data_IF_410451388800
#
_entry.id   IF_410451388800
#
_cell.length_a   1.000
_cell.length_b   1.000
_cell.length_c   1.000
_cell.angle_alpha   90.00
_cell.angle_beta   90.00
_cell.angle_gamma   90.00
#
_symmetry.space_group_name_H-M   'P 1'
#
loop_
_entity.id
_entity.type
_entity.pdbx_description
1 polymer ?
#
# COMPACT_ATOMS: atom_id res chain seq x y z
N UNK A 1 -38.52 7.45 1.03
CA UNK A 1 -37.51 7.00 1.60
C UNK A 1 -37.63 5.64 1.17
N UNK A 2 -38.06 4.74 1.42
CA UNK A 2 -38.07 3.18 0.86
C UNK A 2 -39.14 2.95 -0.30
N UNK A 3 -40.36 3.31 -0.22
CA UNK A 3 -41.26 3.30 -0.95
C UNK A 3 -40.87 4.33 -2.21
N UNK A 4 -40.32 5.97 -2.44
CA UNK A 4 -40.64 6.67 -2.97
C UNK A 4 -39.22 6.74 -3.78
N UNK A 5 -37.93 5.68 -3.24
CA UNK A 5 -36.62 5.65 -3.93
C UNK A 5 -36.43 4.30 -4.12
N UNK A 6 -37.29 3.39 -3.57
CA UNK A 6 -37.38 1.40 -3.54
C UNK A 6 -35.62 1.05 -2.61
N UNK A 7 -35.39 2.09 -1.86
CA UNK A 7 -34.25 1.53 -0.65
C UNK A 7 -34.46 0.79 -0.34
N UNK A 8 -33.69 -0.51 -0.16
CA UNK A 8 -33.83 -1.52 0.84
C UNK A 8 -33.43 -0.42 2.17
N UNK A 9 -33.70 -0.58 3.36
CA UNK A 9 -33.40 -0.16 4.55
C UNK A 9 -33.30 -1.35 5.98
N UNK A 10 -31.97 -1.07 6.25
CA UNK A 10 -31.96 -2.26 7.49
C UNK A 10 -31.72 -1.13 9.00
N UNK A 11 -31.93 -1.71 9.73
CA UNK A 11 -31.78 -1.19 11.00
C UNK A 11 -31.12 -2.28 11.89
N UNK A 12 -30.09 -1.92 12.50
CA UNK A 12 -29.37 -3.07 13.28
C UNK A 12 -29.13 -2.09 14.68
N UNK A 13 -29.56 -2.74 15.77
CA UNK A 13 -29.35 -1.95 17.28
C UNK A 13 -27.73 -1.50 17.29
N UNK A 14 -28.33 -0.28 18.54
CA UNK A 14 -26.70 0.50 17.92
C UNK A 14 -27.49 0.67 19.52
N UNK A 15 -26.01 0.39 20.88
CA UNK A 15 -26.07 0.70 21.66
C UNK A 15 -25.62 2.75 22.02
N UNK A 16 -26.62 3.24 22.42
CA UNK A 16 -26.12 4.45 22.61
C UNK A 16 -25.12 5.13 23.31
N UNK A 17 -24.09 5.50 22.41
CA UNK A 17 -22.70 6.52 22.83
C UNK A 17 -22.40 7.71 22.70
N UNK A 18 -22.06 8.35 23.81
CA UNK A 18 -22.04 9.82 24.31
C UNK A 18 -20.80 10.10 23.57
N UNK A 19 -20.32 9.27 22.93
CA UNK A 19 -18.72 9.82 22.34
C UNK A 19 -18.89 10.25 20.67
N UNK A 20 -18.46 11.16 20.37
CA UNK A 20 -18.48 11.73 18.92
C UNK A 20 -17.27 10.86 18.08
N UNK A 21 -17.72 11.06 16.59
CA UNK A 21 -16.62 10.34 16.04
C UNK A 21 -15.29 11.02 16.16
N UNK A 22 -15.48 12.04 15.98
CA UNK A 22 -14.19 13.61 16.29
C UNK A 22 -13.49 12.81 17.43
N UNK A 23 -13.82 12.78 18.57
CA UNK A 23 -13.45 12.29 19.57
C UNK A 23 -12.39 11.17 19.29
N UNK A 24 -13.31 9.77 18.72
CA UNK A 24 -12.68 8.49 19.04
C UNK A 24 -11.40 9.22 17.89
N UNK A 25 -11.27 9.46 16.61
CA UNK A 25 -10.47 9.93 16.40
C UNK A 25 -9.22 10.74 16.86
N UNK A 26 -9.76 11.79 17.23
CA UNK A 26 -8.59 12.41 18.64
C UNK A 26 -8.09 11.57 19.58
N UNK A 27 -9.11 10.71 20.20
CA UNK A 27 -8.58 9.30 21.28
C UNK A 27 -6.92 8.90 20.12
N UNK A 28 -7.35 7.72 19.31
CA UNK A 28 -6.78 6.84 18.21
C UNK A 28 -5.41 7.93 17.86
N UNK A 29 -5.55 8.94 17.68
CA UNK A 29 -4.24 9.52 17.02
C UNK A 29 -3.15 10.20 18.08
N UNK A 30 -3.95 10.38 18.95
CA UNK A 30 -2.71 10.61 20.23
C UNK A 30 -2.39 9.14 20.88
N UNK A 31 -2.96 7.58 20.16
CA UNK A 31 -2.85 6.71 20.88
C UNK A 31 -3.31 5.80 21.95
N UNK A 32 -4.35 6.73 22.31
CA UNK A 32 -5.15 6.36 23.56
C UNK A 32 -6.28 5.38 22.58
N UNK A 33 -6.57 4.43 23.59
CA UNK A 33 -7.27 3.18 23.19
C UNK A 33 -8.86 3.69 23.21
N UNK A 34 -9.31 3.44 22.22
CA UNK A 34 -11.11 3.94 22.01
C UNK A 34 -12.13 2.43 22.43
N UNK A 35 -11.64 1.51 22.65
CA UNK A 35 -12.06 -0.41 22.86
C UNK A 35 -13.48 -0.09 23.46
N UNK A 36 -13.62 0.68 24.90
CA UNK A 36 -14.72 1.06 25.89
C UNK A 36 -16.31 1.51 24.91
N UNK A 37 -15.71 2.52 23.40
CA UNK A 37 -16.55 2.90 22.98
C UNK A 37 -17.09 2.68 21.39
N UNK A 38 -15.73 1.27 21.23
CA UNK A 38 -16.64 0.83 20.01
C UNK A 38 -16.82 -0.87 19.89
N UNK A 39 -17.64 -0.72 19.14
CA UNK A 39 -17.61 -2.52 18.89
C UNK A 39 -16.17 -2.98 18.72
N UNK A 40 -16.33 -4.73 19.46
CA UNK A 40 -15.00 -4.85 18.86
C UNK A 40 -14.52 -5.67 17.71
N UNK A 41 -15.36 -5.44 16.66
CA UNK A 41 -14.97 -5.66 15.15
C UNK A 41 -14.61 -4.47 14.88
N UNK A 42 -14.99 -3.44 14.93
CA UNK A 42 -14.64 -2.22 14.71
C UNK A 42 -13.15 -2.15 14.97
N UNK A 43 -13.32 -2.09 16.96
CA UNK A 43 -11.70 -1.84 17.60
C UNK A 43 -10.69 -2.87 17.05
N UNK A 44 -10.86 -4.01 16.52
CA UNK A 44 -10.28 -4.77 15.42
C UNK A 44 -9.69 -4.30 14.76
N UNK A 45 -10.55 -4.11 13.92
CA UNK A 45 -9.96 -3.30 12.11
C UNK A 45 -8.79 -1.98 12.60
N UNK A 46 -9.56 -1.15 13.80
CA UNK A 46 -8.63 0.48 14.12
C UNK A 46 -7.16 0.01 14.89
N UNK A 47 -7.44 -1.06 15.16
CA UNK A 47 -5.87 -1.33 15.83
C UNK A 47 -5.03 -1.87 15.01
N UNK A 48 -5.42 -2.79 13.86
CA UNK A 48 -4.85 -3.56 12.75
C UNK A 48 -4.00 -2.30 11.77
N UNK A 49 -4.97 -1.63 11.24
CA UNK A 49 -4.86 -0.85 10.02
C UNK A 49 -4.33 0.59 10.48
N UNK A 50 -4.83 1.32 11.85
CA UNK A 50 -4.44 2.00 12.38
C UNK A 50 -4.39 3.71 11.76
N UNK A 51 -5.44 3.80 10.92
CA UNK A 51 -5.73 4.53 9.62
C UNK A 51 -5.44 6.04 10.37
N UNK A 52 -5.86 6.25 11.55
CA UNK A 52 -5.43 7.69 12.68
C UNK A 52 -4.14 7.62 12.69
N UNK A 53 -3.21 7.19 12.65
CA UNK A 53 -1.76 7.31 13.54
C UNK A 53 -0.67 8.02 12.07
N UNK A 54 -1.79 8.05 11.01
CA UNK A 54 -1.05 9.07 9.59
C UNK A 54 -1.32 10.50 9.53
N UNK A 55 -2.72 11.20 10.82
CA UNK A 55 -3.20 12.20 10.25
C UNK A 55 -2.19 13.72 10.33
N UNK A 56 -0.96 13.62 10.62
CA UNK A 56 0.43 14.64 10.96
C UNK A 56 0.91 14.59 8.93
N UNK A 57 0.98 13.28 8.33
CA UNK A 57 1.47 13.32 7.23
C UNK A 57 0.60 13.57 5.91
N UNK A 58 -0.71 13.35 6.61
CA UNK A 58 -2.02 13.04 5.37
C UNK A 58 -2.32 15.18 5.79
N UNK A 59 -2.03 15.89 6.86
CA UNK A 59 -2.27 16.90 7.25
C UNK A 59 -1.28 18.16 6.48
N UNK A 60 -0.43 17.21 5.96
CA UNK A 60 0.63 17.94 5.32
C UNK A 60 1.01 17.77 4.02
N UNK A 61 -0.08 17.27 3.27
CA UNK A 61 0.06 17.27 2.18
C UNK A 61 -0.64 18.64 1.03
N UNK A 62 -0.41 18.91 0.44
CA UNK A 62 -1.05 20.22 -0.22
C UNK A 62 -2.11 19.92 -0.62
N UNK A 63 -3.43 20.94 -1.06
CA UNK A 63 -4.71 20.61 -1.46
C UNK A 63 -4.75 20.14 -2.90
N UNK A 64 -3.62 20.78 -3.95
CA UNK A 64 -3.93 19.81 -5.66
C UNK A 64 -3.59 18.15 -5.17
N UNK A 65 -2.45 17.97 -4.18
CA UNK A 65 -2.06 16.76 -4.49
C UNK A 65 -3.23 15.70 -3.71
N UNK A 66 -3.87 16.45 -2.52
CA UNK A 66 -4.69 15.90 -2.01
C UNK A 66 -6.08 15.56 -2.75
N UNK A 67 -7.00 16.37 -3.41
CA UNK A 67 -7.79 15.84 -4.42
C UNK A 67 -7.37 15.16 -5.56
N UNK A 68 -6.11 15.02 -6.07
CA UNK A 68 -5.77 14.25 -7.31
C UNK A 68 -5.96 12.88 -6.37
N UNK A 69 -5.36 12.28 -5.22
CA UNK A 69 -5.30 11.15 -4.58
C UNK A 69 -6.42 10.88 -4.16
N UNK A 70 -7.36 11.65 -3.72
CA UNK A 70 -9.18 11.29 -3.24
C UNK A 70 -10.03 10.49 -4.52
N UNK A 71 -9.47 11.48 -5.73
CA UNK A 71 -10.15 11.48 -7.06
C UNK A 71 -9.85 10.02 -7.46
N UNK A 72 -8.58 9.78 -7.33
CA UNK A 72 -7.98 8.04 -8.08
C UNK A 72 -8.36 7.17 -6.95
N UNK A 73 -8.44 7.26 -5.55
CA UNK A 73 -8.85 6.13 -4.32
C UNK A 73 -10.39 6.28 -4.95
N UNK A 74 -11.44 7.00 -5.15
CA UNK A 74 -12.33 7.05 -5.33
C UNK A 74 -12.94 6.31 -6.72
N UNK A 75 -11.93 6.26 -7.78
CA UNK A 75 -11.95 5.69 -8.93
C UNK A 75 -11.76 4.32 -9.19
N UNK A 76 -10.54 4.04 -7.96
CA UNK A 76 -9.82 2.99 -7.81
C UNK A 76 -11.22 2.00 -7.32
N UNK A 77 -12.28 2.18 -6.60
CA UNK A 77 -12.73 1.47 -6.14
C UNK A 77 -13.45 -0.02 -6.60
N UNK A 78 -13.75 0.89 -8.15
CA UNK A 78 -14.45 -0.02 -8.91
C UNK A 78 -13.81 -1.12 -9.23
N UNK A 79 -12.38 -1.33 -9.15
CA UNK A 79 -12.25 -2.43 -9.92
C UNK A 79 -11.44 -2.94 -8.87
N UNK A 80 -11.86 -2.78 -6.96
CA UNK A 80 -10.90 -3.67 -6.10
C UNK A 80 -11.96 -4.11 -5.26
N UNK A 81 -11.89 -5.43 -5.15
CA UNK A 81 -13.02 -5.71 -3.44
C UNK A 81 -12.36 -5.33 -2.48
N UNK A 82 -13.67 -5.54 -1.50
CA UNK A 82 -13.26 -4.95 -0.28
C UNK A 82 -11.65 -4.97 0.48
N UNK A 83 -11.04 -6.19 0.59
CA UNK A 83 -10.28 -6.67 1.24
C UNK A 83 -8.82 -6.08 1.09
N UNK A 84 -9.14 -6.09 -0.74
CA UNK A 84 -7.61 -5.11 -1.57
C UNK A 84 -8.08 -3.89 -1.19
N UNK A 85 -9.05 -3.04 -1.19
CA UNK A 85 -9.41 -2.07 -1.38
C UNK A 85 -8.52 -1.38 0.39
N UNK A 86 -8.93 -2.17 1.29
CA UNK A 86 -8.51 -1.70 2.78
C UNK A 86 -6.91 -2.15 2.70
N UNK A 87 -6.32 -3.00 2.13
CA UNK A 87 -4.65 -3.38 2.06
C UNK A 87 -4.16 -2.32 0.71
N UNK A 88 -5.15 -1.71 0.36
CA UNK A 88 -4.56 -0.45 -0.96
C UNK A 88 -4.34 0.65 -0.35
N UNK A 89 -5.06 1.05 0.71
CA UNK A 89 -5.35 2.28 1.17
C UNK A 89 -4.24 2.15 2.56
N UNK A 90 -4.27 0.79 3.17
CA UNK A 90 -2.88 0.83 3.84
C UNK A 90 -1.96 1.36 3.32
N UNK A 91 -1.40 0.62 2.70
CA UNK A 91 -0.10 0.75 1.85
C UNK A 91 0.01 2.41 1.22
N UNK A 92 -1.34 2.96 0.92
CA UNK A 92 -0.91 4.64 0.53
C UNK A 92 -0.50 5.17 2.23
N UNK A 93 -1.47 5.20 2.85
CA UNK A 93 -0.63 5.46 4.64
C UNK A 93 0.57 5.31 4.87
N UNK A 94 1.35 3.92 4.63
CA UNK A 94 2.54 3.56 5.03
C UNK A 94 3.31 4.15 3.82
N UNK A 95 2.82 4.53 3.00
CA UNK A 95 4.06 4.70 1.77
C UNK A 95 4.23 6.55 1.92
N UNK A 96 2.88 7.10 2.48
CA UNK A 96 3.25 8.41 2.57
C UNK A 96 3.94 8.95 3.81
N UNK A 97 4.00 7.86 4.73
CA UNK A 97 4.93 8.43 5.76
C UNK A 97 6.29 8.14 5.73
N UNK A 98 6.80 6.75 4.85
CA UNK A 98 8.01 6.77 4.32
C UNK A 98 8.37 7.47 3.71
N UNK A 99 7.54 8.13 2.69
CA UNK A 99 7.41 9.81 1.93
C UNK A 99 8.25 10.64 2.55
N UNK A 100 7.49 10.99 3.70
CA UNK A 100 7.78 12.03 4.30
C UNK A 100 9.46 11.89 4.76
N UNK A 101 9.42 10.97 5.59
CA UNK A 101 11.06 10.34 6.24
C UNK A 101 12.17 10.54 5.11
N UNK A 102 11.92 10.07 3.79
CA UNK A 102 12.89 9.94 2.65
C UNK A 102 12.66 10.62 1.40
N UNK A 103 12.16 12.01 1.89
CA UNK A 103 11.77 13.12 0.82
C UNK A 103 11.44 12.75 -0.67
N UNK A 104 10.62 12.11 -0.36
CA UNK A 104 9.92 11.82 -1.23
C UNK A 104 8.52 12.21 -1.68
N UNK A 105 7.93 12.86 -2.52
CA UNK A 105 6.93 13.40 -2.84
C UNK A 105 6.30 13.02 -2.77
N UNK A 106 5.35 13.60 -1.99
CA UNK A 106 3.75 12.52 -1.48
C UNK A 106 2.46 12.26 -2.60
N UNK A 107 2.45 13.10 -3.39
CA UNK A 107 1.67 12.82 -4.52
C UNK A 107 1.92 11.28 -5.35
N UNK A 108 3.56 11.46 -5.63
CA UNK A 108 4.03 10.60 -6.14
C UNK A 108 3.73 8.79 -5.61
N UNK A 109 4.58 9.21 -3.79
CA UNK A 109 4.28 7.86 -3.38
C UNK A 109 2.94 7.36 -2.80
N UNK A 110 1.68 8.18 -3.02
CA UNK A 110 0.47 7.71 -3.07
C UNK A 110 -0.25 7.56 -3.95
N UNK A 111 0.16 8.37 -4.97
CA UNK A 111 -0.06 7.69 -6.26
C UNK A 111 0.07 6.07 -6.88
N UNK A 112 1.29 5.87 -6.42
CA UNK A 112 1.99 4.90 -6.37
C UNK A 112 1.44 3.82 -6.02
N UNK A 113 1.25 4.58 -4.58
CA UNK A 113 0.64 2.91 -3.84
C UNK A 113 -1.15 2.89 -3.92
N UNK A 114 -1.54 3.83 -4.27
CA UNK A 114 -2.98 3.62 -4.24
C UNK A 114 -3.28 2.78 -5.90
N UNK A 115 -2.30 3.26 -6.91
CA UNK A 115 -2.57 2.13 -7.94
C UNK A 115 -1.60 1.11 -7.91
N UNK A 116 -0.46 0.51 -7.27
CA UNK A 116 -0.08 -0.86 -7.56
C UNK A 116 -0.65 -1.86 -7.90
N UNK A 117 -2.06 -2.25 -6.94
CA UNK A 117 -2.14 -3.62 -7.20
C UNK A 117 -3.51 -2.96 -8.06
N UNK A 118 -3.74 -2.22 -8.91
CA UNK A 118 -5.19 -2.11 -9.46
C UNK A 118 -5.61 -2.89 -10.48
N UNK A 119 -4.22 -3.79 -11.09
CA UNK A 119 -4.81 -5.16 -11.81
C UNK A 119 -5.11 -6.77 -10.99
N UNK A 120 -4.72 -6.54 -9.88
CA UNK A 120 -5.07 -7.74 -8.68
C UNK A 120 -5.82 -8.47 -9.18
N UNK A 121 -6.91 -8.52 -9.34
CA UNK A 121 -8.11 -9.38 -9.13
C UNK A 121 -8.90 -9.19 -10.41
N UNK A 122 -7.76 -8.75 -11.75
CA UNK A 122 -8.30 -9.00 -13.26
C UNK A 122 -8.03 -10.34 -13.38
N UNK A 123 -9.05 -10.81 -14.57
CA UNK A 123 -8.91 -12.16 -15.15
C UNK A 123 -7.71 -12.41 -15.75
N UNK A 124 -6.99 -13.72 -15.25
CA UNK A 124 -6.02 -13.69 -16.04
C UNK A 124 -6.06 -13.27 -17.47
N UNK A 125 -6.98 -13.82 -18.39
CA UNK A 125 -6.43 -13.43 -20.04
C UNK A 125 -6.61 -11.49 -20.26
N UNK A 126 -6.92 -10.94 -19.18
CA UNK A 126 -6.84 -9.53 -19.33
C UNK A 126 -5.73 -9.08 -18.47
N UNK A 127 -5.07 -9.88 -17.64
CA UNK A 127 -3.74 -9.71 -17.39
C UNK A 127 -2.52 -10.06 -18.06
N UNK A 128 -2.66 -10.78 -18.69
CA UNK A 128 -1.94 -10.97 -19.84
C UNK A 128 -2.34 -9.76 -21.12
N UNK A 129 -3.17 -9.67 -21.20
CA UNK A 129 -3.17 -8.65 -22.24
C UNK A 129 -2.69 -7.46 -22.05
N UNK A 130 -2.74 -7.03 -20.51
CA UNK A 130 -2.45 -5.85 -20.54
C UNK A 130 -1.07 -5.54 -20.07
N UNK A 131 -0.43 -6.70 -19.17
CA UNK A 131 0.90 -6.59 -19.07
C UNK A 131 1.81 -6.52 -20.19
N UNK A 132 1.16 -7.79 -21.47
CA UNK A 132 2.15 -7.70 -22.54
C UNK A 132 1.69 -6.50 -23.66
N UNK A 133 0.83 -5.80 -23.32
CA UNK A 133 1.07 -4.69 -24.13
C UNK A 133 2.11 -3.58 -23.17
N UNK A 134 2.40 -3.47 -22.35
CA UNK A 134 3.19 -2.79 -21.14
C UNK A 134 4.64 -3.41 -21.50
N UNK A 135 5.03 -4.45 -21.34
CA UNK A 135 6.33 -5.10 -21.65
C UNK A 135 6.91 -5.57 -22.94
N UNK A 136 5.77 -6.02 -24.04
CA UNK A 136 5.87 -6.55 -25.43
C UNK A 136 6.25 -8.04 -25.24
N UNK A 137 5.59 -8.94 -24.08
CA UNK A 137 5.00 -9.91 -23.61
C UNK A 137 4.89 -10.04 -22.25
N UNK A 138 3.98 -10.62 -22.41
CA UNK A 138 3.32 -11.69 -20.63
C UNK A 138 4.43 -12.44 -19.76
N UNK A 139 5.13 -12.19 -19.14
CA UNK A 139 5.61 -13.28 -18.52
C UNK A 139 5.53 -13.48 -16.78
N UNK A 140 5.99 -14.92 -16.51
CA UNK A 140 5.75 -14.93 -15.42
C UNK A 140 4.42 -15.39 -14.90
N UNK A 141 4.02 -15.40 -13.18
CA UNK A 141 2.90 -16.07 -12.83
C UNK A 141 1.78 -14.75 -12.79
N UNK A 142 0.41 -14.70 -12.77
CA UNK A 142 -0.31 -14.03 -12.15
C UNK A 142 0.11 -12.93 -11.43
N UNK A 143 0.79 -13.78 -10.17
CA UNK A 143 1.26 -12.65 -9.04
C UNK A 143 2.08 -11.63 -9.62
N UNK A 144 2.84 -12.09 -10.64
CA UNK A 144 3.95 -11.21 -11.19
C UNK A 144 3.54 -10.04 -12.24
N UNK A 145 2.32 -11.00 -13.09
CA UNK A 145 1.66 -10.07 -14.37
C UNK A 145 1.28 -8.95 -14.00
N UNK A 146 0.53 -9.00 -12.57
CA UNK A 146 -0.18 -7.73 -12.22
C UNK A 146 0.36 -6.32 -12.35
N UNK A 147 1.55 -6.24 -11.73
CA UNK A 147 2.61 -5.42 -11.33
C UNK A 147 2.68 -4.48 -12.66
N UNK A 148 2.86 -4.89 -14.04
CA UNK A 148 2.77 -4.44 -15.34
C UNK A 148 1.59 -4.41 -15.57
N UNK A 149 0.32 -4.93 -15.65
CA UNK A 149 -0.83 -4.85 -16.03
C UNK A 149 -1.33 -3.46 -15.34
N UNK A 150 -0.54 -3.12 -14.04
CA UNK A 150 -1.35 -2.13 -13.36
C UNK A 150 -0.68 -0.67 -13.38
N UNK A 151 0.75 -0.71 -13.96
CA UNK A 151 1.10 0.04 -14.73
C UNK A 151 0.95 0.66 -15.84
N UNK A 152 0.27 -0.01 -16.89
CA UNK A 152 -0.78 -0.07 -18.50
C UNK A 152 -1.97 0.58 -17.85
N UNK A 153 -2.56 0.25 -16.95
CA UNK A 153 -3.71 0.75 -16.63
C UNK A 153 -3.89 2.02 -15.87
N UNK A 154 -2.78 2.25 -15.15
CA UNK A 154 -2.45 3.86 -14.59
C UNK A 154 -2.02 4.76 -15.73
N UNK A 155 -1.31 4.29 -16.72
CA UNK A 155 -0.93 4.94 -17.73
C UNK A 155 -2.01 5.63 -18.62
N UNK A 156 -3.26 4.62 -19.20
CA UNK A 156 -4.44 4.31 -19.78
C UNK A 156 -5.51 5.37 -19.61
N UNK A 157 -5.61 4.71 -17.85
CA UNK A 157 -7.15 4.78 -17.62
C UNK A 157 -7.20 6.03 -16.23
N UNK A 158 -5.72 6.27 -15.88
CA UNK A 158 -5.78 7.11 -14.92
C UNK A 158 -4.87 8.26 -15.24
N UNK A 159 -4.54 8.48 -16.46
CA UNK A 159 -3.37 9.23 -17.48
C UNK A 159 -2.33 9.55 -16.32
N UNK A 160 -1.89 8.61 -15.87
CA UNK A 160 0.00 8.64 -15.11
C UNK A 160 1.01 8.90 -16.22
N UNK A 161 1.65 10.10 -16.79
CA UNK A 161 2.49 10.20 -17.07
C UNK A 161 3.93 10.27 -16.84
N UNK A 162 4.09 9.72 -15.05
CA UNK A 162 5.46 9.70 -14.36
C UNK A 162 6.19 8.59 -14.44
N UNK A 163 7.40 8.38 -15.15
CA UNK A 163 7.45 7.04 -15.18
C UNK A 163 8.06 6.38 -14.20
N UNK A 164 8.63 7.56 -13.07
CA UNK A 164 9.23 6.93 -11.72
C UNK A 164 7.77 6.21 -10.80
N UNK A 165 7.12 6.83 -10.99
CA UNK A 165 5.02 6.45 -10.59
C UNK A 165 4.97 5.07 -11.18
N UNK A 166 5.11 4.96 -12.84
CA UNK A 166 4.18 3.84 -13.19
C UNK A 166 5.95 2.39 -12.76
N UNK A 167 7.40 2.97 -13.01
CA UNK A 167 7.90 1.61 -12.35
C UNK A 167 7.61 1.16 -11.06
N UNK A 168 7.79 2.60 -10.12
CA UNK A 168 7.28 2.27 -8.65
C UNK A 168 5.77 1.23 -8.76
N UNK A 169 5.02 1.34 -9.80
CA UNK A 169 3.79 0.44 -9.67
C UNK A 169 4.02 -1.05 -10.51
N UNK A 170 5.43 -1.36 -11.85
CA UNK A 170 5.36 -2.48 -12.31
C UNK A 170 5.90 -2.81 -10.99
N UNK A 171 7.80 -2.18 -10.83
CA UNK A 171 8.44 -3.98 -10.01
C UNK A 171 7.89 -3.55 -8.78
N UNK A 172 6.60 -3.22 -7.93
CA UNK A 172 6.21 -3.58 -6.43
C UNK A 172 6.48 -5.05 -6.05
N UNK A 173 6.36 -5.79 -6.96
CA UNK A 173 6.34 -7.25 -6.47
C UNK A 173 7.33 -7.82 -6.20
N UNK A 174 8.64 -7.24 -7.58
CA UNK A 174 9.97 -7.81 -7.73
C UNK A 174 11.06 -7.08 -7.13
N UNK A 175 10.74 -5.72 -7.46
CA UNK A 175 11.51 -4.72 -7.56
C UNK A 175 12.48 -5.05 -8.62
N UNK A 176 14.41 -4.30 -8.60
CA UNK A 176 14.85 -4.33 -10.03
C UNK A 176 16.26 -3.85 -9.62
N UNK A 177 17.14 -4.04 -10.19
CA UNK A 177 18.95 -3.03 -9.87
C UNK A 177 18.21 -1.88 -9.74
N UNK A 178 18.99 -0.96 -9.39
CA UNK A 178 19.04 0.37 -9.21
C UNK A 178 17.78 1.56 -8.59
N UNK A 179 16.58 0.60 -8.13
CA UNK A 179 15.54 1.05 -7.79
C UNK A 179 15.56 2.83 -6.86
N UNK A 180 14.45 3.57 -7.44
CA UNK A 180 14.41 4.95 -6.65
C UNK A 180 13.88 4.71 -5.37
N UNK A 181 13.85 5.88 -4.40
CA UNK A 181 13.42 5.73 -3.37
C UNK A 181 12.27 5.33 -3.42
N UNK A 182 11.22 6.32 -4.43
CA UNK A 182 9.86 5.93 -4.63
C UNK A 182 9.80 4.34 -4.79
N UNK A 183 10.40 3.56 -5.60
CA UNK A 183 10.19 2.24 -6.04
C UNK A 183 10.32 1.31 -4.70
N UNK A 184 11.51 2.08 -3.87
CA UNK A 184 11.64 1.09 -2.29
C UNK A 184 10.66 1.14 -1.58
N UNK A 185 9.97 2.27 -1.33
CA UNK A 185 9.00 2.57 -0.75
C UNK A 185 7.98 1.80 -1.14
N UNK A 186 7.43 2.16 -2.57
CA UNK A 186 6.10 1.30 -2.10
C UNK A 186 6.40 -0.73 -2.46
N UNK A 187 7.52 -0.83 -2.84
CA UNK A 187 7.65 -2.35 -2.46
C UNK A 187 8.11 -2.38 -1.24
N UNK A 188 8.28 -1.72 -0.37
CA UNK A 188 8.20 -1.98 1.31
C UNK A 188 6.78 -1.71 1.60
N UNK A 189 5.77 -0.57 1.17
CA UNK A 189 5.03 -0.38 2.05
C UNK A 189 3.81 -1.40 1.77
N UNK A 190 3.94 -1.89 0.94
CA UNK A 190 2.66 -2.91 0.36
C UNK A 190 3.30 -4.43 0.91
N UNK A 191 4.21 -4.48 1.70
CA UNK A 191 4.60 -6.14 2.30
C UNK A 191 4.63 -5.95 3.79
N UNK A 192 4.86 -4.35 4.44
CA UNK A 192 4.79 -4.26 5.78
C UNK A 192 3.62 -3.25 6.01
N UNK A 193 2.99 -3.09 5.61
CA UNK A 193 1.35 -2.27 6.22
C UNK A 193 0.63 -2.82 7.34
N UNK A 194 0.23 -2.55 8.13
CA UNK A 194 -0.32 -3.11 8.95
C UNK A 194 -0.96 -4.57 9.41
N UNK A 195 -2.05 -4.21 8.48
CA UNK A 195 -2.79 -5.46 8.01
C UNK A 195 -2.22 -6.75 7.65
N UNK A 196 -0.76 -6.43 7.56
CA UNK A 196 -0.32 -7.82 6.97
C UNK A 196 0.03 -8.68 8.21
N UNK A 197 -0.49 -10.56 7.98
CA UNK A 197 -0.17 -11.54 8.71
C UNK A 197 1.15 -11.75 9.10
N UNK A 198 2.66 -11.11 8.96
CA UNK A 198 3.75 -11.86 8.83
C UNK A 198 4.22 -11.64 9.93
N UNK A 199 4.69 -12.76 10.99
CA UNK A 199 6.01 -12.36 12.01
C UNK A 199 6.91 -12.00 11.72
N UNK A 200 6.82 -11.02 13.09
CA UNK A 200 8.15 -9.84 13.23
C UNK A 200 8.74 -8.95 12.07
N UNK A 201 7.28 -7.74 11.55
CA UNK A 201 8.14 -6.82 11.07
C UNK A 201 8.58 -6.00 11.76
N UNK A 202 8.56 -5.70 13.02
CA UNK A 202 9.26 -4.72 13.37
C UNK A 202 10.38 -3.81 13.58
N UNK A 203 11.32 -5.06 13.03
CA UNK A 203 12.65 -4.19 12.69
C UNK A 203 12.72 -3.78 11.14
N UNK A 204 12.16 -4.05 10.04
CA UNK A 204 12.02 -4.16 9.10
C UNK A 204 11.46 -2.44 8.68
N UNK A 205 10.05 -2.41 10.00
CA UNK A 205 9.56 -0.99 9.73
C UNK A 205 10.55 -0.40 10.45
N UNK A 206 10.97 -0.55 11.59
CA UNK A 206 12.15 1.08 12.25
C UNK A 206 12.92 0.78 11.48
N UNK A 207 13.87 0.04 9.90
CA UNK A 207 14.82 0.54 9.55
C UNK A 207 14.37 1.11 8.04
N UNK A 208 12.81 0.52 7.85
CA UNK A 208 12.31 1.68 6.69
C UNK A 208 12.13 2.92 7.08
N UNK A 209 11.48 3.24 8.65
CA UNK A 209 11.58 4.47 9.28
C UNK A 209 12.28 5.38 9.65
N UNK A 210 13.82 4.86 9.40
CA UNK A 210 15.31 5.15 9.69
C UNK A 210 15.44 5.87 11.32
N UNK A 211 14.93 4.75 12.26
CA UNK A 211 14.57 4.82 13.85
C UNK A 211 15.69 4.41 14.11
N UNK A 212 16.45 4.97 15.52
CA UNK A 212 17.68 4.45 16.09
C UNK A 212 18.69 4.51 15.52
N UNK A 213 19.88 3.77 16.82
CA UNK A 213 20.71 4.01 16.18
C UNK A 213 21.65 3.83 15.08
N UNK A 214 20.96 2.97 14.45
CA UNK A 214 21.70 2.42 13.34
C UNK A 214 21.08 3.49 12.07
N UNK A 215 20.49 4.20 11.88
CA UNK A 215 20.08 5.10 11.00
C UNK A 215 20.32 6.63 10.74
N UNK A 216 22.10 6.24 10.94
CA UNK A 216 23.26 7.51 10.47
C UNK A 216 22.77 8.12 9.16
N UNK A 217 22.11 6.89 8.38
CA UNK A 217 21.78 6.82 6.95
C UNK A 217 20.78 6.55 6.53
N UNK A 218 19.55 7.34 6.08
CA UNK A 218 18.59 7.11 5.71
C UNK A 218 18.24 6.30 4.38
N UNK A 219 19.13 6.34 3.40
CA UNK A 219 19.27 5.70 2.32
C UNK A 219 19.66 4.36 2.14
N UNK A 220 21.23 3.81 3.30
CA UNK A 220 21.57 2.63 4.05
C UNK A 220 20.20 2.26 4.88
N UNK A 221 19.56 2.64 6.09
CA UNK A 221 18.65 2.46 6.16
C UNK A 221 17.32 2.00 5.70
N UNK A 222 16.96 2.40 4.39
CA UNK A 222 15.96 1.41 3.54
C UNK A 222 16.21 0.68 2.94
N UNK A 223 17.66 0.60 2.32
CA UNK A 223 18.63 -0.39 1.35
C UNK A 223 18.50 -2.18 2.65
N UNK A 224 18.58 -1.26 3.85
CA UNK A 224 18.54 -2.61 4.89
C UNK A 224 17.79 -3.18 4.95
N UNK A 225 16.33 -2.05 5.43
CA UNK A 225 15.12 -2.89 4.76
C UNK A 225 14.53 -3.27 4.11
N UNK A 226 14.76 -2.82 2.90
CA UNK A 226 14.61 -4.04 1.53
C UNK A 226 15.09 -5.32 1.53
N UNK A 227 16.84 -5.63 2.01
CA UNK A 227 17.25 -6.73 1.75
C UNK A 227 16.83 -7.65 3.51
N UNK A 228 16.19 -6.81 4.20
CA UNK A 228 15.40 -8.02 4.95
C UNK A 228 13.99 -8.50 4.54
N UNK A 229 13.22 -7.46 3.91
CA UNK A 229 12.27 -7.93 2.99
C UNK A 229 12.04 -8.91 2.48
N UNK A 230 13.19 -8.88 1.64
CA UNK A 230 13.82 -9.58 0.74
C UNK A 230 13.66 -11.17 1.40
N UNK A 231 14.59 -11.11 2.24
CA UNK A 231 15.00 -12.42 2.99
C UNK A 231 13.20 -12.77 3.46
N UNK A 232 12.37 -12.22 4.06
CA UNK A 232 11.08 -12.99 4.09
C UNK A 232 10.19 -13.04 3.12
N UNK A 233 10.27 -12.51 2.06
CA UNK A 233 9.83 -12.83 0.39
C UNK A 233 10.01 -14.14 0.34
N UNK A 234 12.10 -14.45 0.24
CA UNK A 234 12.11 -15.38 -0.15
C UNK A 234 11.86 -16.62 0.70
N UNK A 235 11.53 -16.14 1.56
CA UNK A 235 11.53 -17.61 2.33
C UNK A 235 10.13 -17.72 2.87
N UNK A 236 9.30 -17.32 2.27
CA UNK A 236 7.91 -17.38 1.72
C UNK A 236 7.57 -17.87 0.95
N UNK A 237 8.71 -17.72 -0.23
CA UNK A 237 8.44 -18.27 -1.70
C UNK A 237 9.11 -20.10 -1.81
N UNK A 238 10.09 -20.26 -0.93
CA UNK A 238 10.34 -21.35 -0.83
C UNK A 238 9.44 -22.33 0.22
N UNK A 239 9.08 -21.75 0.97
CA UNK A 239 8.14 -22.47 2.02
C UNK A 239 6.58 -23.00 1.04
N UNK A 240 6.15 -22.16 0.02
CA UNK A 240 5.27 -22.35 -0.79
C UNK A 240 5.50 -23.06 -2.14
N UNK A 241 6.71 -23.58 -2.39
CA UNK A 241 7.13 -24.41 -3.71
C UNK A 241 7.27 -23.64 -4.47
N UNK A 242 7.43 -21.60 -4.85
CA UNK A 242 7.65 -21.01 -6.08
C UNK A 242 8.95 -20.34 -6.03
N UNK A 243 9.04 -20.16 -7.62
CA UNK A 243 10.66 -20.02 -7.51
C UNK A 243 10.44 -18.34 -7.45
N UNK A 244 11.74 -18.13 -6.86
CA UNK A 244 12.43 -16.44 -6.94
C UNK A 244 12.05 -15.68 -7.96
N UNK A 245 11.66 -15.02 -8.69
CA UNK A 245 12.06 -14.23 -9.50
C UNK A 245 13.68 -13.67 -9.97
N UNK A 246 14.48 -14.09 -11.11
CA UNK A 246 15.61 -13.70 -11.28
C UNK A 246 15.91 -12.26 -10.51
N UNK A 247 14.75 -11.02 -11.12
CA UNK A 247 14.91 -9.36 -11.33
C UNK A 247 15.11 -9.19 -9.37
N UNK A 248 14.06 -10.18 -8.76
CA UNK A 248 14.49 -10.12 -7.67
C UNK A 248 15.69 -10.62 -6.65
N UNK A 249 16.34 -11.59 -7.27
CA UNK A 249 17.47 -11.88 -6.98
C UNK A 249 18.85 -10.89 -7.22
N UNK A 250 18.07 -10.27 -7.93
CA UNK A 250 19.32 -9.01 -8.73
C UNK A 250 19.60 -7.95 -8.00
N UNK A 251 18.08 -7.64 -7.97
CA UNK A 251 17.84 -6.55 -7.00
C UNK A 251 18.24 -6.41 -5.31
N UNK A 252 18.01 -7.48 -4.45
CA UNK A 252 18.62 -8.32 -3.51
C UNK A 252 20.09 -8.10 -3.57
N UNK A 253 20.76 -8.56 -4.63
CA UNK A 253 22.31 -8.83 -4.72
C UNK A 253 23.11 -7.04 -4.86
N UNK A 254 22.14 -5.93 -5.56
CA UNK A 254 22.70 -4.99 -5.10
C UNK A 254 22.60 -4.01 -4.06
N UNK A 255 21.76 -4.64 -3.46
CA UNK A 255 21.19 -4.01 -2.05
C UNK A 255 22.59 -4.41 -0.65
N UNK A 256 23.13 -5.53 -0.62
CA UNK A 256 24.14 -6.09 0.04
C UNK A 256 25.50 -5.69 -0.34
#
# INVERSE_FOLDING_TARGET
MRREYKAEIDFFPMQPSNVSATQIREMLSAGTSAAEYLPEKVDNLLNTYRPYSYTKVIDSIDEDSWQKLNAYERRLFSYLGRERRLHTVSTCLLALELAAVHNVPALAAGTAALLHDLAKELPDAELDAYSGKYLGRAEGSPALRHGPAAAYLAREQFAISSEDVLNAIQYHTTGRPGMSSLEKIIFLADKIEYGRPFKDLDLIRRLAFAEGPAACDKELSLDRALCLCYEEVFAALDRSGHEICPLSKDAYNILK
#
